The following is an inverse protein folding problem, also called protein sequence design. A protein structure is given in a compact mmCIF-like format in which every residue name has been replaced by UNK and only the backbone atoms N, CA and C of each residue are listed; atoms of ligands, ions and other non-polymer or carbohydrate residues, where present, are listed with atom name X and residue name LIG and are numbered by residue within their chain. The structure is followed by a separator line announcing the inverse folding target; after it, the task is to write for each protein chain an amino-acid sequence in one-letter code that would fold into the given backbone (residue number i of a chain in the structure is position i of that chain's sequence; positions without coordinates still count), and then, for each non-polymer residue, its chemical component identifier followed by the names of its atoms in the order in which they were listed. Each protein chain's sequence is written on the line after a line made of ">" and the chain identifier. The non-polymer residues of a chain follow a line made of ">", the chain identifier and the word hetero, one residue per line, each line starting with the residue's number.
data_IF_716803648183
#
_entry.id   IF_716803648183
#
_cell.length_a   1.000
_cell.length_b   1.000
_cell.length_c   1.000
_cell.angle_alpha   90.00
_cell.angle_beta   90.00
_cell.angle_gamma   90.00
#
_symmetry.space_group_name_H-M   'P 1'
#
loop_
_entity.id
_entity.type
_entity.pdbx_description
1 polymer ?
#
# COMPACT_ATOMS: atom_id res chain seq x y z
N UNK A 1 -15.58 -4.97 -5.82
CA UNK A 1 -14.96 -3.67 -5.22
C UNK A 1 -13.89 -3.55 -5.22
N UNK A 2 -13.24 -2.22 -5.69
CA UNK A 2 -11.64 -1.45 -5.52
C UNK A 2 -12.10 0.04 -4.48
N UNK A 3 -10.93 0.07 -4.40
CA UNK A 3 -10.71 1.49 -3.63
C UNK A 3 -8.63 2.12 -3.57
N UNK A 4 -8.55 3.29 -4.27
CA UNK A 4 -7.42 3.49 -3.96
C UNK A 4 -6.92 4.88 -2.81
N UNK A 5 -5.94 4.94 -2.56
CA UNK A 5 -5.08 6.18 -1.90
C UNK A 5 -4.60 6.61 -2.97
N UNK A 6 -4.36 8.00 -3.12
CA UNK A 6 -3.79 8.84 -3.75
C UNK A 6 -3.06 9.66 -3.58
N UNK A 7 -1.59 10.03 -3.65
CA UNK A 7 -0.70 11.18 -2.79
C UNK A 7 0.05 11.57 -3.66
N UNK A 8 -0.23 13.34 -3.45
CA UNK A 8 -0.20 14.30 -4.58
C UNK A 8 0.97 14.47 -4.44
N UNK A 9 1.94 15.04 -5.14
CA UNK A 9 3.16 15.17 -5.50
C UNK A 9 3.93 16.08 -4.16
N UNK A 10 2.84 17.32 -4.04
CA UNK A 10 2.73 18.34 -2.92
C UNK A 10 3.25 17.79 -1.42
N UNK A 11 1.96 16.39 -1.34
CA UNK A 11 2.07 15.86 0.00
C UNK A 11 3.43 14.89 -0.11
N UNK A 12 3.86 14.44 -1.10
CA UNK A 12 5.07 13.44 -0.86
C UNK A 12 6.07 14.51 -0.77
N UNK A 13 6.49 15.54 -1.55
CA UNK A 13 7.56 17.31 -1.20
C UNK A 13 7.60 16.84 0.15
N UNK A 14 6.07 17.56 0.76
CA UNK A 14 6.58 18.01 1.84
C UNK A 14 6.73 16.52 3.18
N UNK A 15 6.27 15.48 2.77
CA UNK A 15 6.81 14.66 3.92
C UNK A 15 8.06 14.57 3.62
N UNK A 16 8.77 14.37 2.65
CA UNK A 16 10.20 14.14 2.21
C UNK A 16 11.20 15.37 2.30
N UNK A 17 10.74 16.43 2.51
CA UNK A 17 11.74 18.04 2.97
C UNK A 17 11.26 18.50 4.27
N UNK A 18 10.24 17.52 4.95
CA UNK A 18 10.36 18.27 6.57
C UNK A 18 11.35 17.99 7.38
N UNK A 19 11.35 18.72 8.44
CA UNK A 19 12.43 19.23 9.29
C UNK A 19 13.32 17.67 9.91
N UNK A 20 14.54 17.06 9.77
CA UNK A 20 15.34 15.97 9.87
C UNK A 20 14.23 15.10 11.02
N UNK A 21 13.82 15.83 11.70
CA UNK A 21 13.09 14.84 13.29
C UNK A 21 11.75 14.34 12.72
N UNK A 22 11.13 14.64 11.98
CA UNK A 22 9.85 14.36 11.38
C UNK A 22 9.49 13.86 10.14
N UNK A 23 10.75 13.61 8.77
CA UNK A 23 11.15 13.68 7.75
C UNK A 23 10.46 12.46 7.61
N UNK A 24 9.80 11.82 6.61
CA UNK A 24 9.77 10.44 6.19
C UNK A 24 10.05 10.09 5.12
N UNK A 25 10.58 9.21 4.24
CA UNK A 25 11.53 8.81 3.41
C UNK A 25 10.43 7.87 2.63
N UNK A 26 10.64 7.89 1.61
CA UNK A 26 9.30 7.00 0.57
C UNK A 26 8.91 5.90 0.61
N UNK A 27 9.75 5.15 1.77
CA UNK A 27 8.96 3.66 1.97
C UNK A 27 7.98 3.54 3.23
N UNK A 28 8.70 4.73 3.97
CA UNK A 28 7.42 5.16 4.90
C UNK A 28 6.40 5.26 4.63
N UNK A 29 6.55 6.86 4.08
CA UNK A 29 5.39 6.85 3.15
C UNK A 29 4.22 6.09 2.38
N UNK A 30 4.94 4.84 1.76
CA UNK A 30 4.25 4.08 0.63
C UNK A 30 3.16 3.07 1.77
N UNK A 31 4.21 2.29 2.95
CA UNK A 31 3.44 1.99 3.98
C UNK A 31 2.29 2.16 4.87
N UNK A 32 2.46 4.01 4.96
CA UNK A 32 1.13 4.36 5.32
C UNK A 32 0.25 4.73 4.40
N UNK A 33 0.38 4.91 3.18
CA UNK A 33 -0.88 4.94 2.32
C UNK A 33 -1.39 3.49 2.19
N UNK A 34 -0.28 2.43 2.03
CA UNK A 34 -0.88 0.92 2.29
C UNK A 34 -1.99 0.68 3.29
N UNK A 35 -1.73 1.30 4.58
CA UNK A 35 -2.14 0.69 5.83
C UNK A 35 -3.51 1.90 5.58
N UNK A 36 -3.42 2.54 5.60
CA UNK A 36 -4.33 3.74 5.37
C UNK A 36 -5.79 2.90 4.47
N UNK A 37 -5.00 2.64 3.17
CA UNK A 37 -6.34 1.68 2.41
C UNK A 37 -6.67 0.10 2.93
N UNK A 38 -6.28 -0.51 3.53
CA UNK A 38 -5.80 -1.78 4.40
C UNK A 38 -7.28 -1.40 5.75
N UNK A 39 -6.84 0.04 6.27
CA UNK A 39 -7.86 0.12 7.40
C UNK A 39 -9.01 0.46 6.64
N UNK A 40 -9.15 1.71 5.71
CA UNK A 40 -10.46 1.81 5.02
C UNK A 40 -11.17 0.33 4.73
N UNK A 41 -10.32 -0.37 4.36
CA UNK A 41 -11.00 -1.82 3.66
C UNK A 41 -11.90 -2.05 4.79
N UNK A 42 -11.53 -2.57 5.85
CA UNK A 42 -11.72 -3.62 7.40
C UNK A 42 -12.76 -2.88 7.55
N UNK A 43 -13.34 -1.26 7.50
CA UNK A 43 -14.33 -0.84 8.01
C UNK A 43 -16.09 -1.57 7.10
N UNK A 44 -15.27 -1.71 5.78
CA UNK A 44 -16.31 -2.39 4.91
C UNK A 44 -16.52 -3.76 4.84
N UNK A 45 -15.68 -4.57 4.33
CA UNK A 45 -15.21 -5.83 4.47
C UNK A 45 -14.75 -6.11 5.60
N UNK A 46 -14.93 -7.72 6.26
CA UNK A 46 -13.87 -8.45 6.89
C UNK A 46 -13.23 -9.37 5.42
N UNK A 47 -11.81 -8.72 6.15
CA UNK A 47 -10.71 -9.51 5.49
C UNK A 47 -10.29 -10.80 6.46
N UNK A 48 -10.15 -11.49 4.82
CA UNK A 48 -9.72 -12.95 5.58
C UNK A 48 -8.33 -13.59 5.33
N UNK A 49 -7.92 -13.07 4.12
CA UNK A 49 -6.60 -13.06 3.58
C UNK A 49 -5.76 -11.57 2.82
N UNK A 50 -4.72 -11.09 3.11
CA UNK A 50 -4.09 -10.11 2.44
C UNK A 50 -2.67 -10.72 1.70
N UNK A 51 -2.78 -9.66 0.18
CA UNK A 51 -1.87 -9.92 -0.38
C UNK A 51 -1.20 -9.18 -1.00
N UNK A 52 -0.30 -8.76 -0.29
CA UNK A 52 0.64 -7.67 -0.94
C UNK A 52 2.07 -7.72 -1.93
N UNK A 53 2.34 -7.36 -2.80
CA UNK A 53 3.04 -6.77 -3.62
C UNK A 53 4.12 -6.14 -3.20
N UNK A 54 5.78 -6.18 -3.15
CA UNK A 54 6.85 -5.26 -2.23
C UNK A 54 7.51 -5.74 -3.48
N UNK A 55 8.25 -4.43 -3.50
CA UNK A 55 9.43 -4.27 -3.88
C UNK A 55 10.78 -4.41 -3.02
N UNK A 56 11.08 -4.48 -1.47
CA UNK A 56 11.55 -4.42 -0.30
C UNK A 56 11.68 -6.09 0.37
N UNK A 57 11.93 -5.91 1.26
CA UNK A 57 11.90 -7.41 2.35
C UNK A 57 10.95 -7.55 2.67
N UNK A 58 10.05 -9.02 2.39
CA UNK A 58 8.82 -9.32 2.50
C UNK A 58 8.63 -9.45 3.62
N UNK A 59 10.08 -10.20 4.74
CA UNK A 59 9.45 -10.24 6.34
C UNK A 59 9.22 -9.23 6.60
N UNK A 60 10.38 -7.61 6.58
CA UNK A 60 10.09 -6.52 7.43
C UNK A 60 8.79 -6.11 7.08
N UNK A 61 8.23 -6.26 5.78
CA UNK A 61 6.80 -5.48 5.70
C UNK A 61 5.60 -5.96 6.16
N UNK A 62 5.51 -7.85 6.27
CA UNK A 62 4.67 -8.82 6.87
C UNK A 62 4.82 -8.51 8.29
N UNK A 63 5.67 -8.34 9.08
CA UNK A 63 5.88 -7.87 10.81
C UNK A 63 5.14 -7.03 10.95
N UNK A 64 5.75 -5.52 9.88
CA UNK A 64 4.76 -4.35 9.68
C UNK A 64 3.19 -4.54 9.56
N UNK A 65 3.03 -5.51 9.09
CA UNK A 65 1.66 -5.48 8.88
C UNK A 65 0.51 -6.36 9.97
N UNK A 66 1.37 -7.51 10.54
CA UNK A 66 0.74 -8.19 11.51
C UNK A 66 0.92 -7.57 12.67
N UNK A 67 2.12 -6.68 13.00
CA UNK A 67 1.82 -6.05 14.17
C UNK A 67 0.73 -4.78 14.25
N UNK A 68 0.45 -3.82 12.96
CA UNK A 68 -0.33 -3.17 13.15
C UNK A 68 -1.61 -3.76 12.71
N UNK A 69 -2.02 -4.82 12.78
CA UNK A 69 -3.46 -5.23 12.22
C UNK A 69 -3.24 -7.26 12.78
N UNK A 70 -3.08 -7.35 13.49
CA UNK A 70 -3.17 -8.91 13.71
C UNK A 70 -4.47 -9.83 13.96
N UNK A 71 -5.48 -8.54 13.50
CA UNK A 71 -6.95 -9.25 13.15
C UNK A 71 -6.84 -9.70 11.95
N UNK A 72 -6.33 -9.59 11.20
CA UNK A 72 -5.87 -10.51 9.94
C UNK A 72 -5.40 -11.50 9.90
N UNK A 73 -6.11 -12.44 9.59
CA UNK A 73 -6.23 -14.12 9.68
C UNK A 73 -4.62 -14.40 8.93
N UNK A 74 -4.72 -14.52 7.71
CA UNK A 74 -3.18 -14.33 6.71
C UNK A 74 -2.84 -12.82 5.89
N UNK A 75 -1.93 -13.03 5.88
CA UNK A 75 -0.87 -12.25 5.36
C UNK A 75 -0.15 -12.41 4.62
N UNK A 76 0.01 -12.92 2.77
CA UNK A 76 1.32 -13.02 2.27
C UNK A 76 1.73 -11.58 1.64
N UNK A 77 3.27 -11.74 2.03
CA UNK A 77 3.64 -10.17 1.35
C UNK A 77 4.96 -11.25 0.62
N UNK A 78 4.86 -10.77 -1.00
CA UNK A 78 6.01 -11.45 -1.85
C UNK A 78 6.12 -10.32 -2.74
N UNK A 79 7.58 -10.47 -3.54
CA UNK A 79 8.06 -9.81 -4.66
C UNK A 79 7.22 -10.69 -5.53
N UNK A 80 7.17 -9.49 -6.65
CA UNK A 80 6.35 -10.18 -7.62
C UNK A 80 5.03 -10.92 -7.61
N UNK A 81 3.91 -10.30 -7.08
CA UNK A 81 2.84 -10.70 -6.65
C UNK A 81 1.65 -10.30 -7.50
N UNK A 82 2.20 -9.29 -8.06
CA UNK A 82 1.19 -9.05 -9.17
C UNK A 82 0.96 -9.93 -10.75
N UNK A 83 2.30 -10.72 -10.59
CA UNK A 83 2.27 -11.62 -11.46
C UNK A 83 1.71 -13.45 -11.14
N UNK A 84 2.17 -13.40 -9.76
CA UNK A 84 1.54 -14.77 -9.34
C UNK A 84 -0.12 -14.78 -8.98
N UNK A 85 -0.59 -13.49 -8.07
CA UNK A 85 -1.81 -14.04 -7.29
C UNK A 85 -3.01 -12.49 -8.54
N UNK A 86 -4.14 -13.09 -9.00
CA UNK A 86 -5.01 -12.41 -10.17
C UNK A 86 -5.46 -11.14 -9.74
N UNK A 87 -5.74 -11.19 -7.79
CA UNK A 87 -5.88 -9.99 -7.48
C UNK A 87 -5.02 -8.80 -6.75
N UNK A 88 -3.87 -9.51 -6.99
CA UNK A 88 -3.13 -8.08 -6.81
C UNK A 88 -3.00 -8.19 -8.32
N UNK A 89 -2.32 -8.42 -9.85
CA UNK A 89 -3.12 -8.18 -10.45
C UNK A 89 -3.43 -6.96 -11.09
N UNK A 90 -4.97 -7.39 -10.76
CA UNK A 90 -6.01 -6.59 -10.47
C UNK A 90 -6.20 -5.15 -9.76
N UNK A 91 -5.66 -5.21 -8.51
CA UNK A 91 -4.89 -3.76 -8.27
C UNK A 91 -3.84 -3.03 -8.80
N UNK A 92 -3.04 -3.68 -9.34
CA UNK A 92 -2.06 -3.26 -10.42
C UNK A 92 -2.24 -2.36 -11.48
N UNK A 93 -2.95 -3.01 -12.30
CA UNK A 93 -3.56 -2.33 -13.21
C UNK A 93 -4.44 -1.26 -12.84
N UNK A 94 -5.46 -1.28 -11.69
CA UNK A 94 -5.93 -0.03 -11.60
C UNK A 94 -5.75 1.16 -10.82
N UNK A 95 -4.27 0.50 -10.09
CA UNK A 95 -3.44 1.72 -9.56
C UNK A 95 -2.49 2.26 -11.14
N UNK A 96 -2.07 1.79 -12.07
CA UNK A 96 -1.60 1.88 -13.24
C UNK A 96 -2.60 3.21 -13.73
N UNK A 97 -3.94 2.80 -14.04
CA UNK A 97 -4.81 3.74 -14.73
C UNK A 97 -5.09 4.35 -14.81
N UNK A 98 -5.39 4.44 -12.77
CA UNK A 98 -5.78 5.84 -12.31
C UNK A 98 -4.53 7.08 -12.23
N UNK A 99 -3.33 5.89 -11.93
CA UNK A 99 -2.03 7.07 -12.20
C UNK A 99 -2.07 7.64 -13.84
N UNK A 100 -1.75 7.13 -14.47
CA UNK A 100 -2.06 7.45 -15.95
C UNK A 100 -2.95 9.08 -15.98
N UNK A 101 -4.49 8.71 -15.75
CA UNK A 101 -5.76 9.32 -15.71
C UNK A 101 -5.25 10.87 -15.18
N UNK A 102 -4.75 10.35 -13.58
CA UNK A 102 -3.72 11.89 -12.84
C UNK A 102 -2.94 12.54 -13.47
N UNK A 103 -1.83 12.13 -14.63
CA UNK A 103 -1.21 13.24 -14.54
C UNK A 103 -1.38 13.28 -16.80
N UNK A 104 -2.52 12.49 -17.23
CA UNK A 104 -2.88 13.64 -18.07
C UNK A 104 -4.03 14.23 -17.58
N UNK A 105 -4.50 14.93 -16.63
CA UNK A 105 -5.33 15.75 -16.39
C UNK A 105 -4.58 16.86 -15.73
#
# INVERSE_FOLDING_TARGET
>A
SWMVVILSPQYISKCMLRHPSTRKNLNEISFEAAFTLIQHTMQVYRIAELYVDTVGPEHTYKQRINMRFPNIPEVVVVAKADSTYPIVSAASIIAKQIRDQRLSM
#
